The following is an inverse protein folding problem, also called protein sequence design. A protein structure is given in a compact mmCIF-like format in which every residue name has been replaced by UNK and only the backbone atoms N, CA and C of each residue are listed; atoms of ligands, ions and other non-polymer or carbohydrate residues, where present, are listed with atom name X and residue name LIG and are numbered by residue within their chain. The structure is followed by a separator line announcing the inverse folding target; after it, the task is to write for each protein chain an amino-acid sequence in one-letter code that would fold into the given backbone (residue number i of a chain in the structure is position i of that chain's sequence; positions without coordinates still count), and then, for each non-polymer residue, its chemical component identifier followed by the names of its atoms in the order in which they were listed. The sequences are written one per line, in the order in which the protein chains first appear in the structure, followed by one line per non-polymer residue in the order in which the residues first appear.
data_IF_589647969663
#
_entry.id   IF_589647969663
#
_cell.length_a   1.000
_cell.length_b   1.000
_cell.length_c   1.000
_cell.angle_alpha   90.00
_cell.angle_beta   90.00
_cell.angle_gamma   90.00
#
_symmetry.space_group_name_H-M   'P 1'
#
loop_
_entity.id
_entity.type
_entity.pdbx_description
1 polymer ?
#
# COMPACT_ATOMS: atom_id res chain seq x y z
N UNK A 1 22.96 -8.52 12.75
CA UNK A 1 21.86 -8.41 12.58
C UNK A 1 21.02 -7.73 11.14
N UNK A 2 20.28 -8.02 10.57
CA UNK A 2 20.04 -7.71 8.92
C UNK A 2 19.02 -6.58 9.08
N UNK A 3 19.30 -5.72 8.80
CA UNK A 3 17.92 -4.34 9.18
C UNK A 3 16.74 -4.53 8.21
N UNK A 4 16.80 -5.47 7.49
CA UNK A 4 15.82 -5.77 7.04
C UNK A 4 14.55 -5.93 7.79
N UNK A 5 15.21 -7.07 8.58
CA UNK A 5 14.30 -7.80 9.12
C UNK A 5 13.71 -6.93 10.77
N UNK A 6 14.33 -6.01 10.63
CA UNK A 6 13.89 -4.96 11.61
C UNK A 6 13.02 -3.82 11.08
N UNK A 7 13.29 -3.64 9.56
CA UNK A 7 12.54 -2.65 8.91
C UNK A 7 10.89 -4.08 8.80
N UNK A 8 10.52 -5.23 8.54
CA UNK A 8 10.02 -6.20 8.37
C UNK A 8 8.60 -6.11 9.15
N UNK A 9 9.80 -5.45 10.42
CA UNK A 9 8.66 -5.71 11.99
C UNK A 9 7.91 -4.63 12.42
N UNK A 10 8.60 -2.93 11.65
CA UNK A 10 7.91 -1.85 12.39
C UNK A 10 7.00 -0.86 11.36
N UNK A 11 7.40 -1.12 10.34
CA UNK A 11 6.33 -1.09 9.06
C UNK A 11 4.81 -1.10 9.35
N UNK A 12 4.84 -2.10 10.26
CA UNK A 12 2.94 -2.27 9.97
C UNK A 12 2.29 -1.57 11.50
N UNK A 13 3.33 -0.46 11.88
CA UNK A 13 2.65 -0.70 14.13
C UNK A 13 2.76 0.81 13.69
N UNK A 14 2.46 1.59 12.60
CA UNK A 14 2.13 3.03 12.66
C UNK A 14 0.62 3.23 13.52
N UNK A 15 0.49 3.53 14.67
CA UNK A 15 -0.78 3.90 15.11
C UNK A 15 -1.57 5.32 14.07
N UNK A 16 -2.15 4.74 13.37
CA UNK A 16 -3.16 5.67 12.48
C UNK A 16 -3.85 7.32 13.16
N UNK A 17 -2.67 7.74 13.24
CA UNK A 17 -3.59 9.43 13.87
C UNK A 17 -3.79 10.23 12.77
N UNK A 18 -4.52 9.96 11.48
CA UNK A 18 -4.81 10.59 10.28
C UNK A 18 -6.14 11.68 10.87
N UNK A 19 -6.53 12.46 10.21
CA UNK A 19 -7.44 13.49 10.31
C UNK A 19 -7.50 14.58 8.94
N UNK A 20 -7.95 14.96 9.04
CA UNK A 20 -8.63 15.49 7.55
C UNK A 20 -7.08 16.61 6.98
N UNK A 21 -6.78 17.26 8.50
CA UNK A 21 -5.64 18.22 8.24
C UNK A 21 -4.21 17.46 7.70
N UNK A 22 -4.01 16.41 8.23
CA UNK A 22 -2.43 15.74 8.09
C UNK A 22 -2.72 14.18 7.35
N UNK A 23 -3.87 14.30 6.65
CA UNK A 23 -3.78 12.75 5.60
C UNK A 23 -3.09 12.17 4.56
N UNK A 24 -2.55 13.46 3.68
CA UNK A 24 -1.80 13.65 2.44
C UNK A 24 -0.21 13.51 3.08
N UNK A 25 0.02 13.40 4.64
CA UNK A 25 1.59 13.61 4.67
C UNK A 25 1.19 12.31 5.41
N UNK A 26 0.42 11.58 5.85
CA UNK A 26 0.67 9.91 6.40
C UNK A 26 0.44 8.94 5.44
N UNK A 27 -0.03 9.51 4.44
CA UNK A 27 -0.42 8.66 2.84
C UNK A 27 0.93 9.18 2.32
N UNK A 28 1.24 9.89 2.22
CA UNK A 28 2.87 9.78 1.05
C UNK A 28 3.98 9.00 2.65
N UNK A 29 4.07 9.11 3.25
CA UNK A 29 4.90 8.35 3.95
C UNK A 29 4.60 6.94 4.09
N UNK A 30 3.48 6.42 4.37
CA UNK A 30 3.35 5.23 4.32
C UNK A 30 3.17 4.85 2.95
N UNK A 31 2.62 5.56 1.48
CA UNK A 31 3.33 4.78 0.40
C UNK A 31 4.51 4.85 0.23
N UNK A 32 5.72 5.46 0.93
CA UNK A 32 6.90 5.61 0.44
C UNK A 32 7.35 3.94 1.37
N UNK A 33 6.83 4.06 2.51
CA UNK A 33 7.18 2.85 3.29
C UNK A 33 7.09 1.40 2.38
N UNK A 34 5.35 1.38 1.86
CA UNK A 34 5.36 0.19 1.19
C UNK A 34 5.93 0.00 -0.03
N UNK A 35 6.18 0.91 -0.89
CA UNK A 35 6.65 1.02 -2.00
C UNK A 35 8.23 0.46 -1.82
N UNK A 36 8.90 0.53 -0.65
CA UNK A 36 10.65 0.50 -0.25
C UNK A 36 9.93 -0.85 -0.15
N UNK A 37 9.72 -1.64 0.48
CA UNK A 37 9.29 -2.76 1.05
C UNK A 37 8.98 -4.14 -0.26
N UNK A 38 8.05 -3.14 -0.93
CA UNK A 38 7.61 -4.24 -2.03
C UNK A 38 9.09 -4.10 -3.00
N UNK A 39 10.09 -3.37 -3.16
CA UNK A 39 10.67 -2.65 -3.90
C UNK A 39 12.45 -3.85 -3.60
N UNK A 40 12.17 -3.72 -1.94
CA UNK A 40 12.96 -4.82 -1.51
C UNK A 40 12.85 -6.36 -1.76
N UNK A 41 11.76 -6.66 -1.54
CA UNK A 41 11.26 -8.12 -1.53
C UNK A 41 11.39 -8.26 -3.24
N UNK A 42 11.49 -7.56 -4.11
CA UNK A 42 11.24 -7.81 -5.47
C UNK A 42 13.10 -7.54 -6.27
N UNK A 43 13.81 -7.47 -4.88
CA UNK A 43 15.03 -8.03 -5.08
C UNK A 43 15.93 -6.61 -5.69
N UNK A 44 15.18 -5.67 -6.08
CA UNK A 44 15.50 -4.20 -6.23
C UNK A 44 17.55 -3.93 -5.69
N UNK A 45 18.17 -3.44 -6.24
CA UNK A 45 19.46 -2.57 -5.95
C UNK A 45 19.13 -1.37 -4.89
N UNK A 46 20.00 -1.11 -3.62
CA UNK A 46 19.46 -0.20 -2.62
C UNK A 46 19.78 1.15 -3.51
N UNK A 47 20.10 1.58 -4.08
CA UNK A 47 19.96 2.67 -5.08
C UNK A 47 18.72 2.97 -5.64
N UNK A 48 17.78 1.97 -6.02
CA UNK A 48 16.95 1.69 -6.91
C UNK A 48 15.75 1.74 -5.70
N UNK A 49 15.74 1.03 -4.83
CA UNK A 49 14.77 1.62 -3.55
C UNK A 49 15.30 2.86 -3.07
N UNK A 50 15.92 3.51 -2.87
CA UNK A 50 15.87 4.37 -2.29
C UNK A 50 15.12 5.15 -2.90
N UNK A 51 15.33 5.35 -4.52
CA UNK A 51 14.81 5.90 -5.44
C UNK A 51 13.59 5.68 -5.40
N UNK A 52 12.62 4.52 -5.58
CA UNK A 52 11.17 3.97 -5.15
C UNK A 52 10.78 4.72 -4.19
N UNK A 53 11.27 4.43 -2.61
CA UNK A 53 10.66 4.88 -1.82
C UNK A 53 10.82 6.47 -1.91
N UNK A 54 11.58 7.38 -2.17
CA UNK A 54 11.63 8.72 -3.11
C UNK A 54 10.10 9.08 -3.61
N UNK A 55 10.06 8.07 -4.96
CA UNK A 55 8.58 8.39 -5.33
C UNK A 55 7.90 7.96 -4.46
N UNK A 56 7.63 7.14 -3.66
CA UNK A 56 6.42 7.53 -2.92
C UNK A 56 6.03 8.12 -2.03
N UNK A 57 7.13 8.97 -1.25
CA UNK A 57 6.73 9.71 -0.61
C UNK A 57 6.69 11.26 -1.20
N UNK A 58 7.11 11.41 -2.20
CA UNK A 58 6.74 12.89 -3.53
C UNK A 58 5.99 12.56 -4.61
N UNK A 59 5.10 11.26 -4.96
CA UNK A 59 3.77 11.03 -5.84
C UNK A 59 2.72 11.71 -5.78
N UNK A 60 2.22 12.72 -5.07
CA UNK A 60 1.45 13.45 -4.36
C UNK A 60 1.92 14.68 -4.31
N UNK A 61 3.03 15.49 -4.35
CA UNK A 61 3.31 17.08 -4.30
C UNK A 61 2.78 17.75 -5.31
N UNK A 62 2.24 16.81 -6.27
CA UNK A 62 1.60 18.25 -7.44
C UNK A 62 0.57 18.60 -6.97
N UNK A 63 -0.42 17.85 -6.02
CA UNK A 63 -1.72 17.93 -5.25
C UNK A 63 -1.86 19.67 -4.99
N UNK A 64 -0.23 19.81 -4.45
CA UNK A 64 -0.24 21.15 -3.91
C UNK A 64 -0.33 22.55 -4.45
N UNK A 65 -0.60 22.52 -5.46
CA UNK A 65 -1.08 22.99 -6.57
C UNK A 65 -2.66 23.60 -6.59
N UNK A 66 -3.48 22.35 -6.19
CA UNK A 66 -4.77 22.69 -5.85
C UNK A 66 -5.19 22.52 -4.63
N UNK A 67 -4.82 23.15 -3.21
CA UNK A 67 -4.99 23.37 -2.10
C UNK A 67 -6.35 22.96 -1.34
N UNK A 68 -7.19 23.78 -2.46
CA UNK A 68 -8.42 24.12 -2.13
C UNK A 68 -9.29 23.03 -2.80
N UNK A 69 -8.66 21.70 -3.02
CA UNK A 69 -9.03 20.18 -3.78
C UNK A 69 -9.14 19.77 -2.98
N UNK A 70 -7.99 19.63 -2.34
CA UNK A 70 -7.31 18.67 -1.27
C UNK A 70 -8.22 18.03 -0.29
N UNK A 71 -9.04 18.48 -0.01
CA UNK A 71 -10.11 18.13 0.92
C UNK A 71 -11.52 18.05 0.69
N UNK A 72 -11.99 17.91 -0.76
CA UNK A 72 -12.92 18.65 -0.41
C UNK A 72 -13.91 17.26 -1.33
N UNK A 73 -14.51 17.06 -0.52
CA UNK A 73 -15.52 15.63 -0.47
C UNK A 73 -16.04 15.59 -1.67
N UNK A 74 -16.59 16.59 -2.66
CA UNK A 74 -18.01 16.75 -3.89
C UNK A 74 -16.96 17.20 -4.63
N UNK A 75 -15.92 16.28 -5.33
CA UNK A 75 -15.22 17.26 -6.35
C UNK A 75 -16.23 17.04 -7.80
N UNK A 76 -16.31 18.62 -8.67
CA UNK A 76 -17.03 18.32 -9.60
C UNK A 76 -16.34 17.08 -10.74
N UNK A 77 -16.94 16.58 -11.84
CA UNK A 77 -15.54 16.35 -13.09
C UNK A 77 -14.45 17.32 -13.33
N UNK A 78 -14.93 18.22 -13.55
CA UNK A 78 -13.86 19.38 -14.01
C UNK A 78 -12.68 19.37 -12.72
N UNK A 79 -13.13 19.28 -11.78
CA UNK A 79 -11.84 19.31 -10.45
C UNK A 79 -11.47 18.28 -10.25
N UNK A 80 -11.78 17.24 -10.52
CA UNK A 80 -11.09 15.73 -10.75
C UNK A 80 -10.14 15.08 -11.69
N UNK A 81 -10.66 15.90 -13.19
CA UNK A 81 -9.90 16.10 -13.84
C UNK A 81 -8.50 17.03 -13.84
N UNK A 82 -8.70 18.40 -12.87
CA UNK A 82 -7.64 18.90 -12.73
C UNK A 82 -6.63 18.11 -11.85
N UNK A 83 -7.57 18.05 -11.02
CA UNK A 83 -6.85 17.06 -9.63
C UNK A 83 -5.94 16.03 -10.52
N UNK A 84 -6.02 15.34 -11.43
CA UNK A 84 -5.23 14.29 -12.21
C UNK A 84 -4.23 14.43 -13.46
N UNK A 85 -4.15 15.85 -13.16
CA UNK A 85 -2.76 16.40 -13.85
C UNK A 85 -1.67 16.34 -13.05
N UNK A 86 -1.51 15.87 -11.77
CA UNK A 86 -0.82 16.28 -10.58
C UNK A 86 0.55 15.73 -10.84
N UNK A 87 0.36 14.66 -11.50
CA UNK A 87 1.84 13.55 -11.72
C UNK A 87 2.50 14.60 -12.79
N UNK A 88 2.03 15.39 -13.30
CA UNK A 88 2.79 15.96 -14.94
C UNK A 88 4.00 17.04 -13.70
N UNK A 89 3.24 17.24 -12.78
CA UNK A 89 4.11 18.75 -12.08
C UNK A 89 5.32 18.02 -11.82
N UNK A 90 5.23 16.57 -11.12
CA UNK A 90 6.22 15.91 -11.25
C UNK A 90 7.70 16.82 -11.37
N UNK A 91 8.08 16.68 -12.79
CA UNK A 91 8.82 17.56 -13.36
C UNK A 91 9.40 18.43 -13.22
N UNK A 92 8.16 19.18 -12.91
CA UNK A 92 8.56 20.97 -12.04
C UNK A 92 9.34 20.71 -11.28
N UNK A 93 8.90 20.00 -10.30
CA UNK A 93 9.56 19.55 -8.87
C UNK A 93 11.15 19.40 -8.68
N UNK A 94 10.96 18.11 -9.87
CA UNK A 94 12.40 17.52 -9.72
C UNK A 94 13.56 18.37 -10.36
N UNK A 95 13.02 19.19 -11.66
CA UNK A 95 13.89 20.57 -11.91
C UNK A 95 15.00 21.09 -10.56
N UNK A 96 15.87 20.90 -10.97
CA UNK A 96 17.35 21.07 -9.98
C UNK A 96 17.74 20.75 -8.83
N UNK A 97 16.59 19.30 -8.68
CA UNK A 97 17.14 18.16 -7.71
C UNK A 97 18.08 17.25 -8.08
N UNK A 98 18.60 16.74 -7.28
CA UNK A 98 19.96 15.67 -7.52
C UNK A 98 19.62 14.54 -6.93
N UNK A 99 20.40 13.55 -7.14
CA UNK A 99 21.01 12.47 -6.40
C UNK A 99 19.70 10.72 -6.38
N UNK A 100 19.13 11.00 -5.42
CA UNK A 100 17.74 10.22 -5.53
C UNK A 100 16.91 10.55 -6.33
N UNK A 101 16.50 11.80 -5.93
CA UNK A 101 15.43 12.46 -6.39
C UNK A 101 15.06 12.51 -8.11
N UNK A 102 16.43 12.49 -8.60
CA UNK A 102 16.62 12.61 -10.07
C UNK A 102 16.93 11.35 -10.53
N UNK A 103 16.67 10.38 -9.67
CA UNK A 103 16.95 8.91 -10.50
C UNK A 103 15.93 8.64 -11.47
N UNK A 104 15.75 7.95 -12.38
CA UNK A 104 14.79 7.39 -13.39
C UNK A 104 13.78 6.49 -12.20
N UNK A 105 14.13 5.79 -11.05
CA UNK A 105 13.27 5.33 -10.42
C UNK A 105 12.31 6.32 -9.48
N UNK A 106 12.79 7.14 -9.15
CA UNK A 106 11.97 8.36 -8.44
C UNK A 106 11.09 8.84 -9.66
N UNK A 107 11.33 9.95 -10.54
CA UNK A 107 10.98 9.38 -11.61
C UNK A 107 9.90 9.26 -12.28
N UNK A 108 9.85 8.16 -13.08
CA UNK A 108 9.04 7.29 -13.54
C UNK A 108 7.75 6.90 -12.45
N UNK A 109 8.30 6.22 -10.85
CA UNK A 109 7.30 6.25 -9.76
C UNK A 109 6.94 6.99 -9.42
N UNK A 110 6.88 8.08 -9.45
CA UNK A 110 5.83 9.35 -9.23
C UNK A 110 5.23 9.77 -10.40
N UNK A 111 5.44 9.67 -11.64
CA UNK A 111 4.86 10.13 -12.64
C UNK A 111 3.75 9.08 -13.22
N UNK A 112 3.88 8.00 -12.89
CA UNK A 112 3.37 6.63 -13.30
C UNK A 112 2.82 6.09 -12.20
N UNK A 113 2.47 6.71 -10.88
CA UNK A 113 2.25 6.04 -9.75
C UNK A 113 0.41 6.00 -10.06
N UNK A 114 0.14 6.78 -10.96
CA UNK A 114 -1.70 6.44 -10.94
C UNK A 114 -1.95 6.02 -12.74
N UNK A 115 -1.03 5.42 -13.15
CA UNK A 115 -1.21 4.59 -14.56
C UNK A 115 -2.06 3.06 -13.66
N UNK A 116 -2.22 2.36 -14.91
CA UNK A 116 -3.27 1.43 -14.50
C UNK A 116 -3.02 0.24 -15.72
N UNK A 117 -2.71 -0.89 -15.47
CA UNK A 117 -2.58 -1.77 -16.49
C UNK A 117 -3.27 -1.86 -17.82
N UNK A 118 -4.66 -1.62 -17.65
CA UNK A 118 -5.74 -1.44 -18.90
C UNK A 118 -5.70 -0.63 -19.61
N UNK A 119 -4.52 0.88 -19.36
CA UNK A 119 -5.12 2.14 -19.71
C UNK A 119 -6.21 2.68 -19.18
N UNK A 120 -6.97 2.05 -17.99
CA UNK A 120 -7.60 3.63 -17.59
C UNK A 120 -7.08 4.21 -16.49
N UNK A 121 -5.96 4.37 -16.27
CA UNK A 121 -5.26 5.08 -15.52
C UNK A 121 -5.12 6.89 -15.65
N UNK A 122 -4.17 7.42 -15.57
CA UNK A 122 -3.58 9.00 -16.00
C UNK A 122 -2.48 9.32 -15.15
N UNK A 123 -1.37 10.02 -15.90
CA UNK A 123 -2.11 11.14 -16.74
C UNK A 123 -2.14 11.19 -18.45
N UNK A 124 -1.40 10.16 -18.37
CA UNK A 124 -1.10 9.50 -19.96
C UNK A 124 -1.87 8.27 -20.67
N UNK A 125 -2.85 7.75 -19.68
CA UNK A 125 -3.67 6.47 -20.17
C UNK A 125 -2.35 5.21 -20.69
N UNK A 126 -1.19 5.17 -20.23
CA UNK A 126 -0.52 4.08 -20.23
C UNK A 126 -0.92 3.26 -19.86
N UNK A 127 -0.84 1.57 -20.78
CA UNK A 127 -1.02 0.56 -20.63
C UNK A 127 -0.02 -0.53 -20.49
N UNK A 128 -0.17 -1.64 -19.95
CA UNK A 128 0.83 -2.72 -20.21
C UNK A 128 1.96 -2.65 -20.04
N UNK A 129 3.11 -2.84 -20.32
CA UNK A 129 4.47 -2.64 -20.33
C UNK A 129 4.96 -1.62 -20.79
N UNK A 130 4.38 -0.67 -21.22
CA UNK A 130 4.45 1.20 -21.39
C UNK A 130 4.69 2.17 -20.15
N UNK A 131 4.26 0.91 -18.94
CA UNK A 131 4.21 1.61 -17.74
C UNK A 131 5.44 0.85 -17.06
N UNK A 132 6.42 1.29 -16.48
CA UNK A 132 7.52 0.80 -15.62
C UNK A 132 6.98 0.16 -14.36
N UNK A 133 8.22 -0.72 -14.11
CA UNK A 133 7.78 -1.54 -12.66
C UNK A 133 7.74 -0.45 -11.66
N UNK A 134 8.55 0.35 -11.11
CA UNK A 134 8.73 1.85 -10.78
C UNK A 134 7.11 2.35 -10.53
N UNK A 135 6.51 2.62 -11.55
CA UNK A 135 5.34 2.94 -11.57
C UNK A 135 3.55 2.02 -10.99
N UNK A 136 4.37 0.35 -11.36
CA UNK A 136 3.12 -0.34 -10.93
C UNK A 136 3.72 -0.46 -9.31
N UNK A 137 4.77 -0.21 -8.83
CA UNK A 137 5.33 -0.54 -7.19
C UNK A 137 4.72 0.60 -6.72
N UNK A 138 5.30 2.28 -7.49
CA UNK A 138 4.35 3.12 -6.34
C UNK A 138 3.30 2.93 -6.38
N UNK A 139 2.75 3.08 -6.78
CA UNK A 139 0.97 2.56 -7.63
C UNK A 139 -0.20 1.64 -6.95
N UNK A 140 0.49 0.60 -6.90
CA UNK A 140 0.30 -0.37 -5.63
C UNK A 140 0.17 0.05 -3.99
N UNK A 141 1.22 0.67 -3.99
CA UNK A 141 1.74 1.33 -2.48
C UNK A 141 0.05 2.21 -2.29
N UNK A 142 0.61 3.10 -3.20
CA UNK A 142 -0.51 4.42 -3.07
C UNK A 142 -2.09 3.30 -2.79
N UNK A 143 -2.31 2.70 -3.86
CA UNK A 143 -4.20 2.61 -4.37
C UNK A 143 -4.29 1.43 -2.97
N UNK A 144 -3.34 0.48 -2.50
CA UNK A 144 -3.40 -0.23 -1.11
C UNK A 144 -3.40 0.93 0.13
N UNK A 145 -2.66 1.83 0.30
CA UNK A 145 -2.87 2.73 1.58
C UNK A 145 -4.34 3.41 1.21
N UNK A 146 -4.77 4.09 0.08
CA UNK A 146 -6.19 4.76 0.42
C UNK A 146 -7.17 3.73 0.46
N UNK A 147 -6.90 2.35 -0.19
CA UNK A 147 -8.28 1.19 0.33
C UNK A 147 -8.21 0.89 2.24
N UNK A 148 -7.39 1.27 2.82
CA UNK A 148 -7.24 1.13 4.15
C UNK A 148 -7.39 1.76 5.27
N UNK A 149 -7.47 3.03 4.29
CA UNK A 149 -7.46 4.47 5.11
C UNK A 149 -8.89 5.16 5.06
N UNK A 150 -9.22 6.03 5.48
CA UNK A 150 -10.18 6.88 6.01
C UNK A 150 -9.73 7.68 5.23
N UNK A 151 -10.05 9.03 4.32
CA UNK A 151 -9.49 9.88 3.63
C UNK A 151 -10.60 10.85 3.49
N UNK A 152 -10.51 12.01 2.67
CA UNK A 152 -11.74 12.63 1.91
C UNK A 152 -12.78 11.97 1.40
N UNK A 153 -12.04 11.25 0.50
CA UNK A 153 -12.18 10.49 -0.90
C UNK A 153 -12.38 8.85 -0.16
N UNK A 154 -12.56 8.32 0.58
CA UNK A 154 -13.04 7.61 1.08
C UNK A 154 -13.50 7.04 2.51
N UNK A 155 -14.50 7.28 2.91
CA UNK A 155 -15.44 7.08 4.17
C UNK A 155 -15.56 6.14 5.27
N UNK A 156 -15.03 4.51 4.47
CA UNK A 156 -15.54 3.01 4.56
C UNK A 156 -14.14 2.67 4.07
N UNK A 157 -13.04 2.81 4.48
CA UNK A 157 -11.81 1.93 4.92
C UNK A 157 -12.29 0.33 4.87
N UNK A 158 -11.38 -0.39 4.09
CA UNK A 158 -11.46 -1.78 3.50
C UNK A 158 -10.34 -2.47 4.96
N UNK A 159 -10.66 -3.50 5.48
CA UNK A 159 -9.77 -4.33 5.95
C UNK A 159 -8.57 -4.63 5.12
N UNK A 160 -7.46 -4.94 5.92
CA UNK A 160 -5.67 -5.48 5.30
C UNK A 160 -6.33 -6.82 3.93
N UNK A 161 -6.67 -7.68 4.53
CA UNK A 161 -7.63 -8.64 3.45
C UNK A 161 -8.33 -8.30 2.48
N UNK A 162 -9.57 -7.89 2.55
CA UNK A 162 -10.02 -7.26 1.40
C UNK A 162 -9.56 -5.97 0.39
N UNK A 163 -8.14 -5.32 1.27
CA UNK A 163 -7.44 -4.54 0.19
C UNK A 163 -6.96 -5.76 -0.43
N UNK A 164 -6.34 -6.23 -0.11
CA UNK A 164 -5.20 -7.35 -0.90
C UNK A 164 -6.47 -8.20 -1.59
N UNK A 165 -7.40 -8.65 -1.52
CA UNK A 165 -8.08 -9.57 -2.43
C UNK A 165 -8.60 -8.57 -3.32
N UNK A 166 -8.85 -7.24 -2.78
CA UNK A 166 -9.24 -6.11 -4.41
C UNK A 166 -8.47 -6.16 -5.49
N UNK A 167 -7.14 -5.71 -4.90
CA UNK A 167 -6.06 -5.37 -6.04
C UNK A 167 -5.59 -6.42 -6.64
N UNK A 168 -5.78 -7.93 -5.89
CA UNK A 168 -5.44 -8.87 -6.23
C UNK A 168 -6.56 -9.47 -7.69
N UNK A 169 -7.65 -9.46 -7.44
CA UNK A 169 -9.28 -9.43 -8.25
C UNK A 169 -8.91 -8.37 -9.82
N UNK A 170 -8.25 -7.30 -9.25
CA UNK A 170 -8.45 -5.63 -10.22
C UNK A 170 -7.77 -6.30 -12.34
N UNK A 171 -6.48 -7.06 -11.65
CA UNK A 171 -5.75 -6.84 -12.95
C UNK A 171 -5.36 -5.69 -13.40
N UNK A 172 -4.98 -4.49 -12.72
CA UNK A 172 -5.31 -3.31 -12.62
C UNK A 172 -3.19 -3.25 -12.74
N UNK A 173 -2.49 -4.06 -11.81
CA UNK A 173 -1.14 -4.06 -11.88
C UNK A 173 -0.23 -5.29 -12.35
N UNK A 174 0.53 -5.20 -12.10
CA UNK A 174 1.86 -6.30 -12.59
C UNK A 174 2.06 -6.85 -11.58
N UNK A 175 1.09 -8.89 -12.02
CA UNK A 175 1.26 -9.72 -10.95
C UNK A 175 2.26 -10.14 -9.85
N UNK A 176 3.56 -9.70 -10.54
CA UNK A 176 4.73 -9.61 -9.92
C UNK A 176 4.63 -8.55 -8.22
N UNK A 177 4.22 -7.53 -8.99
CA UNK A 177 4.41 -6.67 -7.88
C UNK A 177 3.52 -6.23 -6.43
N UNK A 178 1.79 -7.35 -7.22
CA UNK A 178 1.00 -7.83 -5.98
C UNK A 178 1.51 -8.61 -5.55
N UNK A 179 2.07 -9.75 -6.24
CA UNK A 179 2.78 -10.69 -4.95
C UNK A 179 3.57 -10.42 -4.21
N UNK A 180 4.50 -9.50 -4.85
CA UNK A 180 5.20 -8.48 -3.53
C UNK A 180 4.49 -7.61 -2.76
N UNK A 181 3.63 -7.34 -3.13
CA UNK A 181 2.72 -6.64 -2.26
C UNK A 181 1.99 -7.61 -0.77
N UNK A 182 1.93 -8.93 -1.21
CA UNK A 182 0.66 -9.70 -0.10
C UNK A 182 1.93 -10.00 0.74
N UNK A 183 2.98 -10.10 0.30
CA UNK A 183 3.81 -10.64 1.11
C UNK A 183 4.94 -9.79 1.90
N UNK A 184 4.50 -8.56 2.15
CA UNK A 184 5.17 -7.51 2.60
C UNK A 184 4.35 -6.91 4.18
N UNK A 185 2.93 -7.21 3.36
CA UNK A 185 1.84 -6.25 3.92
C UNK A 185 1.03 -7.85 5.04
N UNK A 186 0.74 -7.31 5.91
CA UNK A 186 0.57 -8.31 7.16
C UNK A 186 -1.04 -8.33 6.61
N UNK A 187 -1.51 -9.57 6.65
CA UNK A 187 -2.99 -9.85 6.44
C UNK A 187 -3.78 -9.38 7.24
N UNK A 188 -3.38 -10.28 8.20
CA UNK A 188 -4.25 -9.81 9.74
C UNK A 188 -2.98 -9.23 10.73
N UNK A 189 -2.78 -7.47 11.46
CA UNK A 189 -2.01 -7.20 11.83
C UNK A 189 -1.89 -7.27 13.18
N UNK A 190 -0.87 -7.87 13.93
CA UNK A 190 -0.65 -8.36 15.34
C UNK A 190 -1.54 -7.45 15.94
N UNK A 191 -2.67 -8.31 16.92
CA UNK A 191 -3.66 -7.48 18.16
C UNK A 191 -5.09 -7.40 17.65
N UNK A 192 -4.91 -7.80 16.08
CA UNK A 192 -6.39 -7.65 15.38
C UNK A 192 -7.25 -8.74 16.26
N UNK A 193 -8.58 -8.79 16.17
CA UNK A 193 -9.28 -9.32 17.12
C UNK A 193 -10.14 -9.90 15.87
N UNK A 194 -10.20 -11.37 15.99
CA UNK A 194 -10.63 -12.18 14.76
C UNK A 194 -11.68 -13.12 14.88
N UNK A 195 -12.67 -13.13 14.01
CA UNK A 195 -13.77 -14.57 14.72
C UNK A 195 -13.52 -15.76 13.76
N UNK A 196 -12.94 -16.35 13.92
CA UNK A 196 -12.65 -17.92 13.39
C UNK A 196 -14.15 -18.64 12.95
N UNK A 197 -13.89 -19.16 11.45
CA UNK A 197 -14.97 -19.89 10.92
C UNK A 197 -15.60 -21.30 11.76
N UNK A 198 -15.20 -21.54 13.12
CA UNK A 198 -15.79 -22.46 13.86
C UNK A 198 -16.39 -21.82 14.76
N UNK A 199 -16.43 -19.88 14.60
CA UNK A 199 -17.19 -19.40 15.65
C UNK A 199 -16.52 -19.58 17.05
N UNK A 200 -15.12 -19.05 16.91
CA UNK A 200 -13.84 -19.03 17.82
C UNK A 200 -13.91 -17.28 17.32
N UNK A 201 -13.54 -16.38 18.49
CA UNK A 201 -12.85 -15.67 18.92
C UNK A 201 -11.42 -15.85 19.36
N UNK A 202 -10.19 -14.88 18.93
CA UNK A 202 -8.93 -14.87 18.76
C UNK A 202 -8.37 -13.37 19.21
N UNK A 203 -7.17 -13.07 19.03
CA UNK A 203 -6.28 -11.89 19.18
C UNK A 203 -4.95 -12.85 18.23
N UNK A 204 -5.08 -12.39 16.84
CA UNK A 204 -3.49 -12.21 16.04
C UNK A 204 -2.15 -11.65 17.38
N UNK A 205 -1.45 -13.11 17.34
CA UNK A 205 -0.60 -12.79 18.05
C UNK A 205 1.13 -12.60 16.88
N UNK A 206 0.99 -13.30 16.41
CA UNK A 206 2.02 -13.57 15.08
C UNK A 206 1.18 -14.16 13.55
N UNK A 207 2.28 -13.17 12.56
CA UNK A 207 1.97 -13.36 11.19
C UNK A 207 2.78 -14.81 10.47
N UNK A 208 2.22 -15.50 9.97
CA UNK A 208 2.90 -16.66 8.74
C UNK A 208 3.48 -16.15 7.56
N UNK A 209 4.45 -15.70 7.36
CA UNK A 209 5.07 -15.30 6.07
C UNK A 209 4.58 -16.07 5.02
N UNK A 210 4.95 -17.60 5.72
CA UNK A 210 4.73 -18.51 3.84
C UNK A 210 2.81 -19.16 3.78
N UNK A 211 2.33 -18.53 5.22
CA UNK A 211 0.39 -18.36 4.96
C UNK A 211 0.16 -17.55 5.46
N UNK A 212 -0.26 -16.40 5.03
CA UNK A 212 -0.62 -15.24 5.51
C UNK A 212 -1.60 -15.12 6.14
N UNK A 213 -2.57 -15.84 5.28
CA UNK A 213 -4.13 -16.05 6.01
C UNK A 213 -4.49 -17.22 6.66
N UNK A 214 -2.91 -17.36 7.18
CA UNK A 214 -3.21 -18.54 8.73
C UNK A 214 -2.33 -18.09 9.79
N UNK A 215 -2.53 -17.31 10.56
CA UNK A 215 -1.25 -16.25 11.36
C UNK A 215 -1.63 -16.92 12.71
N UNK A 216 -0.84 -17.07 13.70
CA UNK A 216 -1.25 -17.60 15.05
C UNK A 216 -1.67 -17.00 15.89
N UNK A 217 -2.93 -17.41 16.51
CA UNK A 217 -3.90 -16.37 17.48
C UNK A 217 -3.82 -17.07 18.94
N UNK A 218 -4.22 -16.13 19.63
CA UNK A 218 -4.58 -16.23 20.67
C UNK A 218 -5.72 -16.52 21.34
N UNK A 219 -6.57 -17.67 21.73
CA UNK A 219 -7.86 -17.63 22.07
C UNK A 219 -8.01 -18.41 23.41
N UNK A 220 -8.53 -17.48 24.08
CA UNK A 220 -8.59 -17.13 25.80
C UNK A 220 -7.00 -17.65 26.32
N UNK A 221 -6.65 -18.58 26.32
CA UNK A 221 -5.38 -18.43 27.25
C UNK A 221 -4.54 -19.60 25.89
N UNK A 222 -5.01 -20.19 25.26
CA UNK A 222 -4.45 -21.19 24.50
C UNK A 222 -3.65 -20.60 22.82
N UNK A 223 -2.70 -20.49 22.76
CA UNK A 223 -1.73 -20.41 21.48
C UNK A 223 -2.22 -21.04 20.17
N UNK A 224 -2.48 -20.92 19.21
CA UNK A 224 -3.15 -22.08 18.08
C UNK A 224 -2.76 -21.15 16.57
N UNK A 225 -1.81 -21.91 16.24
CA UNK A 225 -0.87 -22.08 14.97
C UNK A 225 -2.59 -23.11 13.84
N UNK A 226 -2.85 -21.86 13.38
CA UNK A 226 -3.84 -21.91 12.30
C UNK A 226 -3.27 -22.57 11.09
N UNK A 227 -1.58 -22.77 10.99
CA UNK A 227 -1.31 -23.07 9.20
C UNK A 227 -0.80 -24.81 9.76
N UNK A 228 -0.40 -24.86 11.13
CA UNK A 228 0.44 -26.51 11.72
C UNK A 228 -0.53 -27.52 12.30
N UNK A 229 -1.48 -26.85 13.02
CA UNK A 229 -2.23 -27.15 14.18
C UNK A 229 -3.35 -28.32 13.42
N UNK A 230 -3.36 -29.43 14.22
CA UNK A 230 -4.31 -30.60 13.51
C UNK A 230 -6.27 -29.97 13.48
N UNK A 231 -5.89 -29.49 14.73
CA UNK A 231 -7.16 -29.31 15.11
C UNK A 231 -7.96 -28.07 14.49
N UNK A 232 -6.79 -27.33 14.15
CA UNK A 232 -7.23 -26.06 13.53
C UNK A 232 -6.49 -25.97 12.00
N UNK A 233 -6.82 -27.32 10.87
CA UNK A 233 -6.14 -27.16 9.89
C UNK A 233 -7.39 -27.19 9.03
N UNK A 234 -8.62 -27.08 9.09
CA UNK A 234 -9.40 -26.53 8.16
C UNK A 234 -10.58 -25.31 8.99
N UNK A 235 -9.93 -24.46 9.93
CA UNK A 235 -10.67 -23.35 10.59
C UNK A 235 -9.46 -21.97 9.59
N UNK A 236 -10.49 -21.02 9.56
CA UNK A 236 -9.59 -19.98 8.88
C UNK A 236 -10.26 -18.34 9.99
N UNK A 237 -9.68 -17.79 9.61
CA UNK A 237 -10.44 -16.51 10.03
C UNK A 237 -11.47 -16.21 8.73
N UNK A 238 -12.48 -15.96 9.27
CA UNK A 238 -14.18 -15.55 8.75
C UNK A 238 -14.16 -13.89 8.83
N UNK A 239 -13.84 -13.33 9.68
CA UNK A 239 -14.27 -11.84 10.36
C UNK A 239 -13.27 -11.19 10.93
N UNK A 240 -12.93 -9.88 10.75
CA UNK A 240 -12.22 -9.08 11.62
C UNK A 240 -13.28 -8.63 12.27
N UNK A 241 -12.81 -8.29 13.59
CA UNK A 241 -13.80 -7.89 14.74
C UNK A 241 -13.25 -6.58 14.96
N UNK A 242 -13.75 -5.24 15.12
CA UNK A 242 -13.40 -4.14 15.33
C UNK A 242 -13.87 -4.17 16.96
#
# INVERSE_FOLDING_TARGET
MNSISYLKKRILRMEDSRNNDNWVEYHSFNTMQLAMAIAMRMGYPETEVKGIAAAGLMHDIGKGKYPELINKKDLTEAEKNLLRTHPRTIFEVLTGLSGIFASNACTYGCWQSHELYDGSGYPMGLSGSKITTYGYIVGAANRFDDLIHKTPFNDEPMNNDEALEYLMGSNLYQVEVIKALTEVVSVYPVGTKTRLSNGQEGLVESNNMSLPLRPNIVIGYKRVNLASDEEYRNVTVQEVIS
#
